data_IF_917323390233
#
_entry.id   IF_917323390233
#
_cell.length_a   1.000
_cell.length_b   1.000
_cell.length_c   1.000
_cell.angle_alpha   90.00
_cell.angle_beta   90.00
_cell.angle_gamma   90.00
#
_symmetry.space_group_name_H-M   'P 1'
#
loop_
_entity.id
_entity.type
_entity.pdbx_description
1 polymer ?
#
# COMPACT_ATOMS: atom_id res chain seq x y z
N UNK A 1 -1.02 -15.98 9.25
CA UNK A 1 0.23 -14.95 8.00
C UNK A 1 0.66 -13.56 8.55
N UNK A 2 -1.20 -12.75 8.23
CA UNK A 2 -0.96 -11.01 8.28
C UNK A 2 0.31 -10.63 9.58
N UNK A 3 -0.07 -11.31 10.49
CA UNK A 3 0.59 -11.05 12.03
C UNK A 3 2.16 -10.47 11.48
N UNK A 4 2.54 -11.09 10.36
CA UNK A 4 4.69 -11.35 10.49
C UNK A 4 4.45 -10.22 9.04
N UNK A 5 3.42 -10.18 7.90
CA UNK A 5 3.68 -9.13 7.05
C UNK A 5 2.20 -8.71 6.58
N UNK A 6 1.94 -7.76 6.41
CA UNK A 6 0.75 -7.13 5.86
C UNK A 6 0.89 -6.16 5.00
N UNK A 7 -0.42 -6.10 3.93
CA UNK A 7 -0.37 -4.65 3.32
C UNK A 7 -1.21 -3.88 3.57
N UNK A 8 -1.21 -3.63 5.05
CA UNK A 8 -2.24 -2.62 5.43
C UNK A 8 -1.95 -1.48 6.09
N UNK A 9 -2.41 -0.18 5.92
CA UNK A 9 -2.07 1.21 6.66
C UNK A 9 -2.68 0.25 8.18
N UNK A 10 -1.84 0.85 9.54
CA UNK A 10 -2.80 0.83 10.91
C UNK A 10 -3.96 1.31 11.18
N UNK A 11 -5.08 1.42 11.26
CA UNK A 11 -5.78 2.17 11.29
C UNK A 11 -5.60 2.71 12.97
N UNK A 12 -5.62 1.56 13.95
CA UNK A 12 -5.86 2.54 15.53
C UNK A 12 -3.99 3.39 16.09
N UNK A 13 -2.97 3.31 15.26
CA UNK A 13 -1.59 3.34 15.31
C UNK A 13 -1.25 4.53 14.73
N UNK A 14 -1.46 6.25 14.24
CA UNK A 14 -0.96 7.21 13.78
C UNK A 14 0.26 7.28 13.52
N UNK A 15 1.60 6.68 14.73
CA UNK A 15 2.71 7.05 14.52
C UNK A 15 3.40 5.60 13.59
N UNK A 16 2.81 4.08 13.51
CA UNK A 16 3.06 3.52 12.77
C UNK A 16 2.90 4.09 11.63
N UNK A 17 0.93 4.00 10.99
CA UNK A 17 0.39 5.01 10.08
C UNK A 17 1.64 5.45 8.97
N UNK A 18 1.99 6.79 9.70
CA UNK A 18 3.02 7.58 9.17
C UNK A 18 3.89 6.69 8.80
N UNK A 19 5.09 6.03 9.05
CA UNK A 19 5.95 5.28 8.37
C UNK A 19 5.53 4.87 7.95
N UNK A 20 4.37 3.76 7.58
CA UNK A 20 4.06 3.11 6.62
C UNK A 20 3.75 3.76 5.48
N UNK A 21 3.38 5.24 5.54
CA UNK A 21 2.48 6.11 4.43
C UNK A 21 4.05 6.44 3.53
N UNK A 22 5.08 6.62 4.60
CA UNK A 22 6.18 6.86 4.00
C UNK A 22 7.15 5.74 3.27
N UNK A 23 7.27 4.76 3.62
CA UNK A 23 8.10 3.88 3.52
C UNK A 23 7.57 2.31 2.32
N UNK A 24 6.19 2.17 2.75
CA UNK A 24 5.75 0.81 2.45
C UNK A 24 4.84 1.35 1.34
N UNK A 25 4.33 2.32 0.89
CA UNK A 25 3.40 2.66 -0.55
C UNK A 25 4.27 2.04 -1.51
N UNK A 26 3.66 1.94 -2.84
CA UNK A 26 3.80 1.71 -4.29
C UNK A 26 4.21 3.06 -5.07
N UNK A 27 3.38 3.94 -3.75
CA UNK A 27 3.08 5.38 -4.74
C UNK A 27 1.34 5.69 -5.15
N UNK A 28 0.77 6.66 -4.88
CA UNK A 28 -0.14 6.88 -6.25
C UNK A 28 0.62 6.66 -7.56
N UNK A 29 -0.29 5.88 -7.89
CA UNK A 29 0.37 6.14 -9.67
C UNK A 29 -0.44 7.48 -10.11
N UNK A 30 0.78 8.88 -9.89
CA UNK A 30 0.81 9.68 -10.94
C UNK A 30 1.49 10.13 -11.91
N UNK A 31 1.52 10.36 -13.01
CA UNK A 31 2.00 10.48 -14.37
C UNK A 31 3.40 11.05 -13.97
N UNK A 32 4.74 10.09 -14.16
CA UNK A 32 5.93 10.56 -14.03
C UNK A 32 6.99 9.31 -12.84
N UNK A 33 6.17 8.44 -12.52
CA UNK A 33 6.96 7.52 -10.98
C UNK A 33 7.09 6.65 -11.93
N UNK A 34 8.29 5.78 -11.49
CA UNK A 34 9.76 5.14 -11.89
C UNK A 34 8.76 3.42 -12.60
N UNK A 35 7.61 3.27 -11.74
CA UNK A 35 6.70 1.97 -12.03
C UNK A 35 5.41 1.92 -13.31
N UNK A 36 5.66 2.99 -13.54
CA UNK A 36 4.82 3.72 -15.09
C UNK A 36 5.20 2.83 -16.09
N UNK A 37 4.75 2.22 -16.69
CA UNK A 37 5.09 1.78 -18.66
C UNK A 37 4.66 2.68 -19.47
N UNK A 38 4.76 2.74 -20.51
CA UNK A 38 4.29 3.74 -21.78
C UNK A 38 2.36 3.87 -21.71
N UNK A 39 2.26 2.45 -21.66
CA UNK A 39 0.76 1.99 -21.68
C UNK A 39 0.18 3.21 -20.04
N UNK A 40 0.96 3.43 -19.25
CA UNK A 40 0.23 3.84 -17.72
C UNK A 40 -0.04 2.93 -16.88
N UNK A 41 0.36 1.42 -16.89
CA UNK A 41 0.26 0.53 -15.95
C UNK A 41 1.62 0.06 -15.60
N UNK A 42 0.87 -0.40 -14.08
CA UNK A 42 1.89 -1.03 -13.03
C UNK A 42 2.91 -1.75 -13.92
N UNK A 43 3.86 -2.21 -13.85
CA UNK A 43 4.34 -3.36 -13.82
C UNK A 43 4.08 -4.59 -12.37
N UNK A 44 3.90 -3.86 -11.49
CA UNK A 44 3.58 -4.97 -10.53
C UNK A 44 1.73 -4.61 -10.40
N UNK A 45 1.29 -4.25 -11.13
CA UNK A 45 -0.54 -4.67 -10.94
C UNK A 45 -1.04 -3.66 -9.70
N UNK A 46 -0.37 -2.31 -9.60
CA UNK A 46 -1.50 -1.53 -8.79
C UNK A 46 -1.70 -0.96 -9.50
N UNK A 47 -3.16 -0.36 -8.66
CA UNK A 47 -3.69 -0.71 -7.15
C UNK A 47 -4.01 -2.19 -7.26
N UNK A 48 -3.68 -2.74 -6.08
CA UNK A 48 -4.53 -3.89 -6.05
C UNK A 48 -5.35 -4.21 -5.95
N UNK A 49 -6.31 -5.41 -5.57
CA UNK A 49 -7.73 -5.30 -5.23
C UNK A 49 -7.88 -5.88 -4.09
N UNK A 50 -9.13 -5.06 -3.31
CA UNK A 50 -9.28 -5.45 -2.25
C UNK A 50 -9.53 -6.94 -1.88
N UNK A 51 -8.89 -7.56 -0.58
CA UNK A 51 -9.20 -8.78 -0.30
C UNK A 51 -9.47 -9.07 1.43
N UNK A 52 -10.19 -9.64 2.38
CA UNK A 52 -10.63 -9.84 3.60
C UNK A 52 -9.58 -11.00 3.94
N UNK A 53 -8.80 -11.65 3.54
CA UNK A 53 -8.65 -12.78 4.04
C UNK A 53 -6.73 -12.97 3.37
N UNK A 54 -6.09 -13.42 3.51
CA UNK A 54 -4.57 -13.56 2.64
C UNK A 54 -4.66 -15.08 2.33
N UNK A 55 -4.52 -15.27 0.83
CA UNK A 55 -4.69 -16.89 0.04
C UNK A 55 -3.62 -16.86 -0.52
N UNK A 56 -3.24 -18.36 -0.76
CA UNK A 56 -2.27 -18.48 -1.96
C UNK A 56 -2.83 -18.87 -3.42
N UNK A 57 -2.19 -18.01 -3.92
CA UNK A 57 -2.35 -18.32 -5.30
C UNK A 57 -1.65 -19.12 -6.55
N UNK A 58 -2.40 -19.93 -7.21
CA UNK A 58 -1.79 -20.71 -8.33
C UNK A 58 -0.38 -20.32 -8.12
N UNK A 59 0.11 -19.50 -8.48
CA UNK A 59 1.48 -19.02 -8.87
C UNK A 59 2.70 -18.46 -7.55
N UNK A 60 2.04 -19.18 -6.76
CA UNK A 60 2.88 -19.67 -5.17
C UNK A 60 3.17 -18.47 -4.31
N UNK A 61 2.07 -17.36 -4.96
CA UNK A 61 2.88 -15.98 -4.25
C UNK A 61 1.64 -15.96 -3.42
N UNK A 62 1.89 -15.17 -2.03
CA UNK A 62 0.66 -14.93 -1.03
C UNK A 62 0.14 -13.43 -1.66
N UNK A 63 -1.03 -13.68 -1.69
CA UNK A 63 -2.03 -12.74 -2.19
C UNK A 63 -2.67 -12.11 -0.45
N UNK A 64 -1.85 -11.44 -0.24
CA UNK A 64 -2.48 -10.61 1.12
C UNK A 64 -3.65 -9.48 1.19
N UNK A 65 -3.67 -9.67 1.95
CA UNK A 65 -5.11 -9.23 2.89
C UNK A 65 -5.33 -7.82 2.71
N UNK A 66 -5.98 -6.94 2.34
CA UNK A 66 -6.08 -5.48 1.48
C UNK A 66 -7.99 -5.28 2.09
N UNK A 67 -8.04 -5.25 3.53
CA UNK A 67 -9.41 -4.31 3.99
C UNK A 67 -9.56 -3.36 3.02
N UNK A 68 -10.86 -3.27 2.65
CA UNK A 68 -11.71 -2.09 2.28
C UNK A 68 -11.70 -1.30 2.59
N UNK A 69 -10.87 0.08 2.66
CA UNK A 69 -10.43 1.62 3.87
C UNK A 69 -10.49 2.73 3.13
N UNK A 70 -11.97 2.85 2.35
CA UNK A 70 -11.59 4.26 0.92
C UNK A 70 -12.75 4.70 1.91
N UNK A 71 -13.41 4.39 3.17
CA UNK A 71 -14.06 5.32 3.89
C UNK A 71 -13.17 6.54 5.01
N UNK A 72 -11.71 5.46 5.17
CA UNK A 72 -10.86 6.77 6.12
C UNK A 72 -9.67 7.24 5.06
N UNK A 73 -9.67 7.10 3.76
CA UNK A 73 -8.01 6.95 2.94
C UNK A 73 -7.17 8.14 3.65
N UNK A 74 -5.79 7.83 3.29
CA UNK A 74 -5.24 9.02 4.01
C UNK A 74 -3.70 9.35 2.77
N UNK A 75 -3.80 10.86 3.10
CA UNK A 75 -2.97 11.56 2.41
C UNK A 75 -1.37 10.68 2.22
N UNK A 76 -1.16 10.78 0.91
CA UNK A 76 0.18 10.65 0.61
C UNK A 76 1.30 11.62 0.83
N UNK A 77 2.31 11.30 1.41
CA UNK A 77 3.52 11.99 2.11
C UNK A 77 4.30 12.83 0.54
N UNK A 78 4.44 12.30 -0.14
CA UNK A 78 4.48 12.94 -1.58
C UNK A 78 3.50 13.64 -1.94
N UNK A 79 3.56 15.29 -2.53
CA UNK A 79 2.86 15.79 -3.19
C UNK A 79 3.15 15.90 -4.52
N UNK A 80 2.36 15.70 -5.48
CA UNK A 80 2.60 16.01 -7.12
C UNK A 80 1.82 16.76 -8.14
N UNK A 81 2.77 17.55 -8.55
CA UNK A 81 2.20 18.40 -9.31
C UNK A 81 1.51 19.88 -8.05
N UNK A 82 2.43 19.92 -7.16
CA UNK A 82 1.27 21.00 -5.81
C UNK A 82 0.49 19.84 -5.39
N UNK A 83 -0.15 18.86 -5.84
CA UNK A 83 -1.43 18.43 -5.38
C UNK A 83 -1.28 17.32 -3.97
N UNK A 84 -1.98 17.58 -3.28
CA UNK A 84 -2.29 16.04 -2.10
C UNK A 84 -2.82 14.70 -3.09
N UNK A 85 -2.67 13.64 -2.94
CA UNK A 85 -3.24 12.16 -3.53
C UNK A 85 -3.99 11.83 -2.07
N UNK A 86 -4.63 11.14 -2.15
CA UNK A 86 -5.22 10.02 -1.09
C UNK A 86 -4.79 8.65 -1.74
N UNK A 87 -4.42 7.82 -0.57
CA UNK A 87 -4.46 6.52 -0.72
C UNK A 87 -4.60 5.50 0.22
N UNK A 88 -5.44 4.44 0.05
CA UNK A 88 -6.17 3.29 0.65
C UNK A 88 -4.58 2.08 0.78
N UNK A 89 -5.52 0.89 1.22
CA UNK A 89 -4.83 -0.29 1.31
C UNK A 89 -4.15 -1.18 -0.14
N UNK A 90 -4.95 -0.74 -1.30
CA UNK A 90 -4.70 -1.50 -2.28
C UNK A 90 -2.89 -0.38 -3.16
N UNK A 91 -2.45 0.23 -2.21
CA UNK A 91 -1.18 1.28 -2.48
C UNK A 91 0.02 0.23 -1.71
N UNK A 92 -0.53 -0.03 -1.06
CA UNK A 92 0.66 -0.56 0.47
C UNK A 92 1.21 -2.11 -0.14
N UNK A 93 2.83 -1.91 -0.69
CA UNK A 93 3.89 -3.10 -0.46
C UNK A 93 3.77 -3.76 0.65
N UNK A 94 3.63 -5.53 0.75
CA UNK A 94 3.45 -5.68 2.15
C UNK A 94 4.38 -5.93 2.43
N UNK A 95 4.45 -5.55 4.03
CA UNK A 95 5.75 -5.50 5.00
C UNK A 95 5.76 -5.67 6.50
N UNK A 96 6.54 -6.18 7.28
CA UNK A 96 6.53 -6.46 8.44
C UNK A 96 6.77 -5.19 9.11
N UNK A 97 5.27 -5.47 10.01
CA UNK A 97 4.60 -3.99 10.80
C UNK A 97 5.65 -3.76 11.85
N UNK A 98 6.21 -4.79 12.44
CA UNK A 98 7.30 -5.52 13.81
C UNK A 98 8.63 -4.20 13.31
N UNK A 99 9.00 -4.19 12.35
CA UNK A 99 10.35 -3.14 12.03
C UNK A 99 9.70 -1.95 11.72
N UNK A 100 8.60 -1.67 11.44
CA UNK A 100 8.51 -0.23 11.70
C UNK A 100 8.13 0.26 13.25
N UNK A 101 8.16 -0.83 14.25
CA UNK A 101 7.44 -0.34 15.97
C UNK A 101 8.70 -0.03 16.78
N UNK A 102 10.03 0.24 16.39
CA UNK A 102 10.97 0.32 16.42
C UNK A 102 11.95 1.39 15.80
N UNK A 103 11.60 2.46 14.86
CA UNK A 103 11.73 3.52 14.54
C UNK A 103 11.07 4.43 15.42
#
# INVERSE_FOLDING_TARGET
MDRFITAELSDTDSSLRYYQLRYTMHGPHVDGLMCWDAEKVCSKNFSKSFCEETDMTEDGLPRYRRRDNTDKMYAYHVRHNGKVHYVDNRMVVPHNPYLFKKI
#
